data_IF_420661859080
#
_entry.id   IF_420661859080
#
_cell.length_a   1.000
_cell.length_b   1.000
_cell.length_c   1.000
_cell.angle_alpha   90.00
_cell.angle_beta   90.00
_cell.angle_gamma   90.00
#
_symmetry.space_group_name_H-M   'P 1'
#
loop_
_entity.id
_entity.type
_entity.pdbx_description
1 polymer ?
#
# COMPACT_ATOMS: atom_id res chain seq x y z
N UNK A 1 -7.15 35.65 -53.72
CA UNK A 1 -8.50 34.78 -53.41
C UNK A 1 -8.22 33.28 -52.30
N UNK A 2 -8.38 33.23 -51.02
CA UNK A 2 -7.98 32.09 -50.55
C UNK A 2 -9.75 31.58 -50.00
N UNK A 3 -9.97 30.55 -50.22
CA UNK A 3 -10.76 29.62 -50.02
C UNK A 3 -10.86 28.70 -48.47
N UNK A 4 -11.14 28.91 -47.64
CA UNK A 4 -10.68 28.02 -46.41
C UNK A 4 -12.18 28.17 -45.74
N UNK A 5 -13.11 26.62 -46.12
CA UNK A 5 -14.11 26.63 -45.46
C UNK A 5 -14.56 25.68 -44.23
N UNK A 6 -15.13 26.23 -43.27
CA UNK A 6 -16.52 25.70 -42.70
C UNK A 6 -15.60 24.89 -41.08
N UNK A 7 -15.52 25.34 -39.91
CA UNK A 7 -16.72 24.45 -39.19
C UNK A 7 -16.75 25.19 -37.35
N UNK A 8 -18.16 26.07 -37.59
CA UNK A 8 -18.97 26.10 -36.65
C UNK A 8 -18.89 25.25 -35.23
N UNK A 9 -17.93 25.10 -33.96
CA UNK A 9 -18.60 24.53 -33.13
C UNK A 9 -19.69 24.32 -32.78
N UNK A 10 -20.92 23.12 -32.70
CA UNK A 10 -22.04 22.77 -31.68
C UNK A 10 -21.45 22.50 -30.25
N UNK A 11 -21.90 23.85 -29.88
CA UNK A 11 -22.31 23.16 -28.27
C UNK A 11 -23.00 22.79 -27.80
N UNK A 12 -22.87 21.88 -27.42
CA UNK A 12 -24.37 21.65 -26.16
C UNK A 12 -24.06 20.61 -25.03
N UNK A 13 -25.02 21.24 -24.53
CA UNK A 13 -24.87 21.36 -22.78
C UNK A 13 -24.62 19.89 -21.88
N UNK A 14 -24.25 19.58 -20.85
CA UNK A 14 -24.05 18.60 -19.77
C UNK A 14 -25.53 18.61 -19.67
N UNK A 15 -25.99 17.35 -19.44
CA UNK A 15 -26.93 16.52 -18.57
C UNK A 15 -28.11 15.91 -19.07
N UNK A 16 -29.04 14.53 -19.18
CA UNK A 16 -29.64 14.34 -18.62
C UNK A 16 -29.95 12.75 -18.38
N UNK A 17 -29.77 12.24 -16.97
CA UNK A 17 -29.83 10.68 -16.63
C UNK A 17 -31.26 10.71 -16.50
N UNK A 18 -32.07 9.80 -17.51
CA UNK A 18 -33.42 9.77 -17.32
C UNK A 18 -33.52 8.56 -16.45
N UNK A 19 -34.21 8.59 -15.09
CA UNK A 19 -34.91 7.51 -14.52
C UNK A 19 -36.03 6.97 -15.08
N UNK A 20 -36.00 5.80 -15.50
CA UNK A 20 -37.09 5.04 -14.77
C UNK A 20 -37.06 3.49 -15.36
N UNK A 21 -37.76 2.62 -14.23
CA UNK A 21 -37.67 1.39 -13.37
C UNK A 21 -37.95 0.39 -14.13
N UNK A 22 -37.73 -0.94 -13.99
CA UNK A 22 -38.54 -2.23 -14.69
C UNK A 22 -37.16 -3.02 -14.94
N UNK A 23 -37.18 -4.43 -14.80
CA UNK A 23 -37.87 -5.46 -14.00
C UNK A 23 -37.22 -6.68 -14.39
N UNK A 24 -37.08 -7.34 -12.99
CA UNK A 24 -36.39 -8.84 -13.68
C UNK A 24 -35.69 -9.83 -14.35
N UNK A 25 -34.40 -10.30 -13.98
CA UNK A 25 -34.29 -11.77 -14.44
C UNK A 25 -33.72 -12.57 -15.19
N UNK A 26 -32.52 -13.11 -14.73
CA UNK A 26 -32.33 -14.60 -15.61
C UNK A 26 -30.86 -14.60 -16.31
N UNK A 27 -30.15 -15.72 -15.74
CA UNK A 27 -28.97 -16.52 -16.18
C UNK A 27 -27.93 -16.43 -17.00
N UNK A 28 -26.72 -16.53 -16.47
CA UNK A 28 -25.12 -16.20 -17.28
C UNK A 28 -25.32 -17.45 -18.42
N UNK A 29 -23.86 -18.09 -18.32
CA UNK A 29 -22.45 -17.46 -18.30
C UNK A 29 -21.52 -17.24 -19.56
N UNK A 30 -20.05 -17.29 -19.14
CA UNK A 30 -19.16 -16.65 -18.54
C UNK A 30 -17.96 -16.39 -19.75
N UNK A 31 -16.38 -15.53 -19.30
CA UNK A 31 -15.48 -15.68 -19.25
C UNK A 31 -14.91 -14.62 -20.13
N UNK A 32 -14.13 -13.98 -18.88
CA UNK A 32 -12.81 -13.26 -19.06
C UNK A 32 -12.37 -12.63 -20.39
N UNK A 33 -11.20 -11.50 -20.41
CA UNK A 33 -10.27 -11.28 -20.03
C UNK A 33 -9.71 -9.42 -20.13
N UNK A 34 -9.32 -9.34 -19.14
CA UNK A 34 -8.70 -8.19 -18.61
C UNK A 34 -7.70 -8.10 -19.47
N UNK A 35 -7.15 -6.74 -20.50
CA UNK A 35 -6.04 -6.94 -21.05
C UNK A 35 -5.73 -5.12 -21.16
N UNK A 36 -4.51 -4.97 -20.38
CA UNK A 36 -3.81 -3.85 -19.95
C UNK A 36 -3.91 -3.22 -21.24
N UNK A 37 -3.81 -1.23 -21.14
CA UNK A 37 -3.58 -0.64 -22.24
C UNK A 37 -1.93 -0.36 -22.44
N UNK A 38 -1.71 -0.64 -24.12
CA UNK A 38 -0.63 0.28 -24.36
C UNK A 38 -1.14 0.93 -25.54
N UNK A 39 0.50 1.61 -26.06
CA UNK A 39 0.65 2.29 -27.17
C UNK A 39 0.21 4.06 -27.46
N UNK A 40 1.35 4.31 -26.94
CA UNK A 40 1.80 5.89 -27.31
C UNK A 40 2.96 6.05 -27.97
N UNK A 41 2.86 6.40 -29.20
CA UNK A 41 4.23 6.66 -30.09
C UNK A 41 4.29 7.67 -30.29
N UNK A 42 5.55 8.00 -29.78
CA UNK A 42 6.39 9.25 -29.98
C UNK A 42 7.73 9.24 -30.81
N UNK A 43 7.41 10.25 -31.66
CA UNK A 43 7.70 10.60 -33.31
C UNK A 43 9.91 10.38 -32.56
N UNK A 44 10.68 9.65 -33.71
CA UNK A 44 11.68 9.54 -33.58
C UNK A 44 12.39 10.63 -34.86
N UNK A 45 12.91 11.61 -34.31
CA UNK A 45 13.78 13.01 -35.23
C UNK A 45 15.08 12.45 -35.25
N UNK A 46 15.58 12.40 -36.35
CA UNK A 46 16.49 12.20 -37.09
C UNK A 46 18.01 12.33 -36.71
N UNK A 47 18.93 11.46 -36.52
CA UNK A 47 20.53 11.13 -36.60
C UNK A 47 21.25 11.75 -36.91
N UNK A 48 22.10 12.55 -37.37
CA UNK A 48 23.51 13.33 -37.54
C UNK A 48 24.37 13.10 -36.39
N UNK A 49 25.67 12.48 -36.91
CA UNK A 49 26.69 11.96 -36.10
C UNK A 49 27.73 12.98 -36.21
N UNK A 50 27.97 13.64 -35.35
CA UNK A 50 29.59 13.97 -34.73
C UNK A 50 30.25 14.67 -35.50
N UNK A 51 31.19 15.85 -34.88
CA UNK A 51 32.23 15.41 -33.97
C UNK A 51 32.53 16.31 -32.91
N UNK A 52 33.27 15.54 -32.08
CA UNK A 52 34.10 16.36 -31.00
C UNK A 52 34.19 17.97 -30.44
N UNK A 53 34.01 18.37 -29.59
CA UNK A 53 34.56 19.73 -28.94
C UNK A 53 34.50 19.32 -27.77
N UNK A 54 35.37 19.37 -26.82
CA UNK A 54 35.82 19.55 -25.50
C UNK A 54 35.50 21.01 -25.15
N UNK A 55 33.95 21.45 -24.35
CA UNK A 55 33.69 22.52 -23.92
C UNK A 55 33.42 22.28 -22.77
N UNK A 56 34.38 22.50 -21.66
CA UNK A 56 34.04 22.20 -20.48
C UNK A 56 32.50 23.53 -19.76
N UNK A 57 31.51 23.16 -19.71
CA UNK A 57 30.34 23.91 -19.60
C UNK A 57 30.59 24.65 -18.06
N UNK A 58 29.96 25.72 -17.61
CA UNK A 58 30.32 26.07 -16.17
C UNK A 58 30.03 25.29 -15.33
N UNK A 59 31.12 24.81 -14.37
CA UNK A 59 31.45 23.46 -13.62
C UNK A 59 30.17 24.25 -12.57
N UNK A 60 28.90 23.34 -12.48
CA UNK A 60 27.96 24.44 -11.16
C UNK A 60 28.52 24.18 -9.85
N UNK A 61 28.82 25.78 -9.61
CA UNK A 61 29.54 25.27 -8.07
C UNK A 61 28.35 24.84 -7.14
N UNK A 62 28.54 23.98 -6.33
CA UNK A 62 28.31 23.39 -5.39
C UNK A 62 28.54 24.69 -4.31
N UNK A 63 27.57 24.74 -4.02
CA UNK A 63 27.76 25.87 -2.97
C UNK A 63 28.59 24.88 -1.76
N UNK A 64 29.66 25.21 -0.88
CA UNK A 64 29.73 24.19 0.03
C UNK A 64 28.64 25.06 1.36
N UNK A 65 28.57 24.09 2.14
CA UNK A 65 27.64 24.49 3.20
C UNK A 65 28.49 25.01 4.40
N UNK A 66 28.17 25.82 4.84
CA UNK A 66 28.77 26.27 6.33
C UNK A 66 28.87 25.26 6.99
N UNK A 67 29.55 25.03 7.81
CA UNK A 67 29.94 24.01 9.03
C UNK A 67 28.34 24.04 10.37
N UNK A 68 27.63 25.51 10.30
CA UNK A 68 26.50 25.68 11.01
C UNK A 68 25.22 24.94 9.84
N UNK A 69 25.55 25.43 8.98
CA UNK A 69 24.07 24.75 7.79
C UNK A 69 24.23 23.07 8.06
N UNK A 70 25.88 22.64 7.62
CA UNK A 70 25.46 21.24 7.81
C UNK A 70 25.42 20.69 9.17
N UNK A 71 25.63 21.33 10.69
CA UNK A 71 25.18 20.85 11.67
C UNK A 71 23.75 21.06 11.90
N UNK A 72 23.03 22.36 11.05
CA UNK A 72 20.98 21.92 10.37
C UNK A 72 21.06 20.83 10.14
N UNK A 73 21.89 20.69 9.10
CA UNK A 73 20.99 19.76 8.31
C UNK A 73 20.84 17.97 8.92
N UNK A 74 22.36 17.71 9.80
CA UNK A 74 22.80 16.49 10.46
C UNK A 74 21.24 16.56 11.68
N UNK A 75 21.20 17.85 12.13
CA UNK A 75 20.01 17.46 13.29
C UNK A 75 18.90 17.33 12.47
N UNK A 76 18.66 17.92 11.39
CA UNK A 76 17.04 17.37 10.83
C UNK A 76 16.93 16.37 10.44
N UNK A 77 17.95 15.81 9.61
CA UNK A 77 18.03 14.40 9.14
C UNK A 77 17.61 13.73 10.32
N UNK A 78 18.23 13.61 11.64
CA UNK A 78 18.50 12.90 12.85
C UNK A 78 17.11 13.14 13.61
N UNK A 79 16.11 14.34 13.34
CA UNK A 79 14.52 14.70 14.12
C UNK A 79 14.01 14.05 13.06
N UNK A 80 14.01 13.98 11.91
CA UNK A 80 13.20 13.27 10.75
C UNK A 80 13.66 11.52 11.03
N UNK A 81 14.73 11.04 11.16
CA UNK A 81 14.29 9.76 11.34
C UNK A 81 14.06 9.15 12.68
N UNK A 82 14.38 9.52 13.54
CA UNK A 82 13.49 10.06 14.84
C UNK A 82 12.06 9.80 14.44
N UNK A 83 11.03 10.99 13.90
CA UNK A 83 10.07 10.42 13.53
C UNK A 83 9.33 9.66 12.21
N UNK A 84 10.37 9.21 11.39
CA UNK A 84 10.11 8.05 10.85
C UNK A 84 10.11 6.29 11.84
N UNK A 85 10.86 6.61 12.65
CA UNK A 85 11.28 5.37 13.46
C UNK A 85 9.79 5.18 14.68
N UNK A 86 9.25 6.67 14.93
CA UNK A 86 7.94 6.64 15.87
C UNK A 86 6.49 5.78 14.98
N UNK A 87 6.76 6.88 13.66
CA UNK A 87 6.06 6.19 12.77
C UNK A 87 5.94 4.69 12.53
N UNK A 88 6.52 4.09 12.38
CA UNK A 88 7.34 2.78 12.21
C UNK A 88 6.92 1.85 13.74
N UNK A 89 6.75 2.34 14.63
CA UNK A 89 6.42 1.73 15.82
C UNK A 89 5.25 2.19 16.69
N UNK A 90 4.69 3.18 15.50
CA UNK A 90 2.90 3.53 16.01
C UNK A 90 1.62 3.04 15.09
N UNK A 91 2.69 2.52 13.75
CA UNK A 91 1.92 2.01 12.83
C UNK A 91 0.02 1.66 13.73
N UNK A 92 -1.22 1.39 12.67
CA UNK A 92 -2.64 1.42 13.15
C UNK A 92 -2.17 0.12 14.50
N UNK A 93 -3.44 0.19 15.55
CA UNK A 93 -3.47 -0.65 16.22
C UNK A 93 -4.19 -1.30 16.17
N UNK A 94 -4.68 -1.56 14.86
CA UNK A 94 -5.24 -2.42 14.32
C UNK A 94 -5.13 -4.12 14.97
N UNK A 95 -5.69 -4.23 15.91
CA UNK A 95 -5.58 -5.76 16.56
C UNK A 95 -6.81 -6.13 15.52
N UNK A 96 -7.43 -6.86 15.20
CA UNK A 96 -7.90 -7.58 14.07
C UNK A 96 -9.62 -8.00 15.33
N UNK A 97 -11.02 -7.24 14.85
CA UNK A 97 -11.77 -7.92 15.86
C UNK A 97 -12.01 -9.06 16.02
N UNK A 98 -11.45 -9.94 15.75
CA UNK A 98 -12.08 -11.16 15.53
C UNK A 98 -10.84 -11.79 16.65
N UNK A 99 -9.78 -11.59 16.81
CA UNK A 99 -8.61 -11.88 17.34
C UNK A 99 -9.22 -12.83 19.28
N UNK A 100 -10.07 -11.87 19.53
CA UNK A 100 -10.73 -12.67 21.23
C UNK A 100 -11.34 -14.27 20.89
N UNK A 101 -12.39 -13.85 19.83
CA UNK A 101 -13.05 -15.29 19.27
C UNK A 101 -12.66 -16.51 19.13
N UNK A 102 -11.32 -15.71 18.07
CA UNK A 102 -10.31 -17.10 17.48
C UNK A 102 -9.45 -17.40 18.51
N UNK A 103 -9.01 -17.12 20.05
CA UNK A 103 -8.24 -17.46 21.01
C UNK A 103 -9.75 -18.15 22.20
N UNK A 104 -10.68 -17.41 22.26
CA UNK A 104 -11.72 -17.90 23.27
C UNK A 104 -12.70 -19.08 22.78
N UNK A 105 -12.39 -18.96 21.97
CA UNK A 105 -13.29 -20.29 21.45
C UNK A 105 -12.84 -21.75 21.20
N UNK A 106 -11.33 -21.65 21.56
CA UNK A 106 -10.27 -23.16 21.82
C UNK A 106 -11.06 -23.78 22.32
N UNK A 107 -11.33 -25.15 21.76
CA UNK A 107 -11.88 -26.31 22.89
C UNK A 107 -10.54 -26.65 23.74
N UNK A 108 -10.65 -27.18 24.98
CA UNK A 108 -9.76 -27.84 25.62
C UNK A 108 -8.47 -27.46 25.90
N UNK A 109 -8.37 -26.35 26.52
CA UNK A 109 -7.28 -25.52 26.94
C UNK A 109 -8.38 -24.68 28.28
N UNK A 110 -7.89 -24.58 29.28
CA UNK A 110 -8.30 -23.30 30.55
C UNK A 110 -8.32 -21.97 30.07
N UNK A 111 -9.22 -21.22 30.38
CA UNK A 111 -9.28 -20.04 30.44
C UNK A 111 -8.27 -19.27 30.80
N UNK A 112 -7.48 -19.28 31.62
CA UNK A 112 -6.46 -18.99 31.94
C UNK A 112 -5.25 -18.54 31.06
N UNK A 113 -5.06 -19.69 30.82
CA UNK A 113 -3.81 -20.38 29.17
C UNK A 113 -4.37 -19.45 28.12
N UNK A 114 -5.63 -19.45 27.94
CA UNK A 114 -6.15 -18.87 26.88
C UNK A 114 -6.04 -16.85 27.31
N UNK A 115 -6.15 -16.11 28.04
CA UNK A 115 -6.25 -15.07 28.47
C UNK A 115 -4.47 -14.57 28.04
N UNK A 116 -3.88 -15.56 28.57
CA UNK A 116 -2.04 -15.54 28.66
C UNK A 116 -1.96 -15.51 27.38
N UNK A 117 -1.99 -16.23 26.34
CA UNK A 117 -1.94 -15.83 25.02
C UNK A 117 -2.79 -15.18 24.18
N UNK A 118 -4.05 -14.58 24.36
CA UNK A 118 -4.42 -13.24 24.10
C UNK A 118 -4.17 -12.32 24.41
N UNK A 119 -3.04 -12.25 25.42
CA UNK A 119 -2.62 -10.98 25.74
C UNK A 119 -0.87 -10.99 25.42
N UNK A 120 -0.70 -12.12 25.28
CA UNK A 120 0.87 -12.26 24.38
C UNK A 120 0.34 -11.51 22.36
N UNK A 121 -0.53 -12.30 22.12
CA UNK A 121 -1.13 -11.63 20.61
C UNK A 121 -1.26 -10.28 20.49
N UNK A 122 -1.55 -9.33 21.29
CA UNK A 122 -2.03 -8.50 21.63
C UNK A 122 -0.70 -7.79 21.62
N UNK A 123 0.37 -7.88 21.91
CA UNK A 123 1.81 -7.53 22.22
C UNK A 123 2.39 -7.91 20.54
N UNK A 124 1.78 -8.90 20.51
CA UNK A 124 2.62 -9.48 19.09
C UNK A 124 1.43 -9.35 17.82
N UNK A 125 1.25 -8.26 17.43
CA UNK A 125 0.39 -8.03 16.19
C UNK A 125 0.62 -9.08 14.81
N UNK A 126 1.93 -9.32 14.38
CA UNK A 126 1.70 -10.08 13.27
C UNK A 126 1.50 -11.18 13.95
N UNK A 127 1.75 -11.66 14.76
CA UNK A 127 1.42 -13.12 15.31
C UNK A 127 -0.39 -13.26 15.72
N UNK A 128 -0.33 -12.12 16.13
CA UNK A 128 -2.29 -11.82 16.43
C UNK A 128 -2.68 -11.89 15.45
N UNK A 129 -2.07 -11.44 13.56
CA UNK A 129 -3.02 -11.72 12.42
C UNK A 129 -2.68 -12.76 11.74
N UNK A 130 -1.60 -13.69 11.81
CA UNK A 130 -1.34 -14.66 11.96
C UNK A 130 -2.12 -15.81 11.89
N UNK A 131 -2.65 -15.94 13.60
CA UNK A 131 -3.37 -16.93 14.51
C UNK A 131 -4.75 -16.83 13.74
N UNK A 132 -5.50 -15.36 13.37
CA UNK A 132 -6.47 -15.61 13.28
C UNK A 132 -7.08 -16.06 11.68
N UNK A 133 -6.11 -15.84 10.88
CA UNK A 133 -6.19 -16.66 9.56
C UNK A 133 -5.57 -17.91 9.39
N UNK A 134 -5.22 -18.72 10.76
CA UNK A 134 -5.26 -20.42 10.53
C UNK A 134 -6.65 -20.96 10.87
N UNK A 135 -6.72 -22.17 10.39
CA UNK A 135 -7.75 -22.86 10.57
C UNK A 135 -7.76 -23.51 12.18
N UNK A 136 -8.69 -23.99 12.61
CA UNK A 136 -9.25 -24.47 14.21
C UNK A 136 -8.36 -25.18 14.76
N UNK A 137 -7.82 -25.94 13.74
CA UNK A 137 -6.57 -27.62 14.11
C UNK A 137 -5.17 -26.70 14.32
N UNK A 138 -4.91 -26.24 13.34
CA UNK A 138 -3.49 -25.35 13.45
C UNK A 138 -3.55 -24.15 14.75
N UNK A 139 -4.59 -23.44 14.57
CA UNK A 139 -4.46 -22.69 16.13
C UNK A 139 -4.19 -23.62 17.33
N UNK A 140 -4.97 -24.69 17.25
CA UNK A 140 -4.90 -25.98 18.45
C UNK A 140 -3.83 -26.07 18.63
N UNK A 141 -2.92 -26.20 17.77
CA UNK A 141 -1.51 -26.86 17.31
C UNK A 141 -0.41 -25.92 18.15
N UNK A 142 -0.61 -24.33 17.71
CA UNK A 142 -0.17 -23.36 17.61
C UNK A 142 -0.22 -23.27 19.26
N UNK A 143 -1.25 -23.09 20.13
CA UNK A 143 -1.61 -22.90 21.76
C UNK A 143 -1.19 -24.04 22.41
N UNK A 144 -1.30 -24.93 21.77
CA UNK A 144 -0.24 -26.38 22.71
C UNK A 144 1.10 -26.28 22.80
N UNK A 145 1.63 -25.57 21.43
CA UNK A 145 3.18 -25.61 21.34
C UNK A 145 3.76 -24.10 22.13
N UNK A 146 2.98 -23.17 22.41
CA UNK A 146 3.26 -21.80 22.68
C UNK A 146 2.97 -22.23 24.33
N UNK A 147 2.13 -23.04 24.76
CA UNK A 147 1.45 -23.09 25.91
C UNK A 147 2.58 -23.60 26.98
N UNK A 148 3.03 -24.45 26.21
CA UNK A 148 3.62 -25.92 26.41
C UNK A 148 5.42 -25.23 26.95
N UNK A 149 5.46 -24.24 26.25
CA UNK A 149 6.92 -23.44 26.16
C UNK A 149 6.64 -22.14 27.50
N UNK A 150 5.69 -21.64 27.88
CA UNK A 150 5.50 -20.38 27.87
C UNK A 150 4.67 -20.57 29.34
N UNK A 151 3.91 -21.54 29.62
CA UNK A 151 2.94 -21.45 30.62
C UNK A 151 3.13 -22.63 31.40
N UNK A 152 2.81 -24.03 31.18
CA UNK A 152 3.03 -25.18 31.61
C UNK A 152 3.97 -25.36 32.36
N UNK A 153 5.32 -24.67 32.00
CA UNK A 153 7.09 -25.23 32.48
C UNK A 153 7.12 -25.35 34.10
#
# INVERSE_FOLDING_TARGET
>A
MATGKFALGSGEALGQNQADSVGAKVDGPPLTHTTVPSEQGGDNKATELLPTSSAAGPKRKRGNFSEEEMLMLTNMSNAVNNVANALRETGPAHVDANLYLAVMEMPGFSEEALIVVYTFLLNNKAQGRGFVNMSDAHRALWLRTFLGKNYYV
#
